data_IF_227190407861
#
_entry.id   IF_227190407861
#
_cell.length_a   1.000
_cell.length_b   1.000
_cell.length_c   1.000
_cell.angle_alpha   90.00
_cell.angle_beta   90.00
_cell.angle_gamma   90.00
#
_symmetry.space_group_name_H-M   'P 1'
#
loop_
_entity.id
_entity.type
_entity.pdbx_description
1 polymer ?
#
# COMPACT_ATOMS: atom_id res chain seq x y z
N UNK A 1 40.07 -15.43 31.79
CA UNK A 1 38.53 -15.96 31.64
C UNK A 1 37.52 -14.94 31.97
N UNK A 2 37.70 -14.01 33.02
CA UNK A 2 36.73 -13.50 33.51
C UNK A 2 37.01 -11.92 32.80
N UNK A 3 38.06 -11.43 32.67
CA UNK A 3 38.01 -10.43 31.79
C UNK A 3 37.83 -10.12 29.99
N UNK A 4 37.88 -11.35 30.08
CA UNK A 4 37.53 -11.57 28.50
C UNK A 4 35.92 -11.76 28.49
N UNK A 5 35.49 -12.15 29.01
CA UNK A 5 33.90 -11.96 29.51
C UNK A 5 33.09 -10.70 29.48
N UNK A 6 34.01 -10.19 30.22
CA UNK A 6 33.66 -8.49 30.59
C UNK A 6 33.73 -7.67 29.47
N UNK A 7 35.01 -8.21 28.71
CA UNK A 7 35.28 -7.32 27.76
C UNK A 7 34.30 -7.65 26.20
N UNK A 8 33.96 -8.93 26.51
CA UNK A 8 32.88 -9.39 25.26
C UNK A 8 31.30 -8.66 25.48
N UNK A 9 30.83 -9.03 26.80
CA UNK A 9 29.73 -8.39 27.30
C UNK A 9 29.60 -6.71 27.07
N UNK A 10 31.00 -6.01 27.15
CA UNK A 10 31.05 -4.71 27.04
C UNK A 10 30.59 -4.62 25.32
N UNK A 11 31.15 -4.85 24.49
CA UNK A 11 30.90 -5.25 23.46
C UNK A 11 29.76 -5.56 22.81
N UNK A 12 28.73 -5.90 23.63
CA UNK A 12 27.79 -6.65 23.05
C UNK A 12 26.84 -5.44 23.72
N UNK A 13 26.94 -4.97 24.83
CA UNK A 13 25.83 -3.67 25.23
C UNK A 13 26.47 -2.59 24.91
N UNK A 14 27.48 -2.14 23.78
CA UNK A 14 27.99 -0.92 22.93
C UNK A 14 26.93 -1.23 21.65
N UNK A 15 27.15 -2.53 20.45
CA UNK A 15 26.22 -2.83 19.79
C UNK A 15 24.54 -2.33 19.90
N UNK A 16 24.16 -3.14 21.03
CA UNK A 16 22.95 -2.97 21.54
C UNK A 16 22.06 -1.87 22.05
N UNK A 17 23.23 -1.14 22.34
CA UNK A 17 22.79 0.48 22.82
C UNK A 17 23.30 1.10 21.20
N UNK A 18 23.81 1.05 20.43
CA UNK A 18 23.42 1.49 18.97
C UNK A 18 22.26 0.98 17.95
N UNK A 19 22.21 -0.37 18.33
CA UNK A 19 20.64 -0.73 17.88
C UNK A 19 19.83 -0.26 18.02
N UNK A 20 19.80 0.27 19.67
CA UNK A 20 18.18 0.77 19.83
C UNK A 20 18.50 2.28 19.88
N UNK A 21 19.11 3.09 19.69
CA UNK A 21 19.74 4.41 19.22
C UNK A 21 19.26 4.58 17.61
N UNK A 22 19.79 3.51 16.93
CA UNK A 22 18.94 3.55 15.36
C UNK A 22 17.34 3.17 15.32
N UNK A 23 16.86 2.12 16.32
CA UNK A 23 15.70 1.97 16.50
C UNK A 23 15.11 3.21 16.80
N UNK A 24 15.33 3.78 17.72
CA UNK A 24 14.76 5.51 17.95
C UNK A 24 14.61 6.16 17.35
N UNK A 25 15.67 6.37 16.43
CA UNK A 25 15.88 7.51 15.17
C UNK A 25 14.94 7.25 14.58
N UNK A 26 14.66 5.76 14.30
CA UNK A 26 13.93 5.73 13.18
C UNK A 26 12.24 5.71 13.03
N UNK A 27 12.44 5.36 14.44
CA UNK A 27 10.73 5.27 15.02
C UNK A 27 10.44 6.76 15.05
N UNK A 28 11.11 7.69 15.58
CA UNK A 28 11.59 8.97 15.73
C UNK A 28 10.70 10.13 14.29
N UNK A 29 11.25 9.06 13.45
CA UNK A 29 11.00 9.63 11.90
C UNK A 29 9.89 9.53 11.39
N UNK A 30 9.45 8.31 11.90
CA UNK A 30 8.01 7.21 11.31
C UNK A 30 7.10 8.74 12.67
N UNK A 31 7.34 8.84 13.38
CA UNK A 31 6.28 9.40 14.18
C UNK A 31 6.15 10.89 13.78
N UNK A 32 7.61 11.60 13.48
CA UNK A 32 7.40 13.21 12.81
C UNK A 32 6.38 13.08 11.61
N UNK A 33 6.85 12.21 10.55
CA UNK A 33 6.27 11.81 9.55
C UNK A 33 4.67 11.37 9.71
N UNK A 34 4.33 10.54 10.26
CA UNK A 34 2.51 10.48 11.13
C UNK A 34 2.12 11.44 11.54
N UNK A 35 3.04 12.51 12.43
CA UNK A 35 2.22 13.40 12.99
C UNK A 35 2.10 15.07 11.66
N UNK A 36 3.39 14.93 11.17
CA UNK A 36 2.93 15.61 9.29
C UNK A 36 2.03 15.21 8.75
N UNK A 37 1.50 14.31 8.68
CA UNK A 37 0.39 13.90 7.98
C UNK A 37 -1.05 13.90 8.24
N UNK A 38 -0.81 13.68 9.49
CA UNK A 38 -1.94 14.07 10.60
C UNK A 38 -2.31 15.19 10.49
N UNK A 39 -1.34 15.93 10.74
CA UNK A 39 -1.76 18.20 10.69
C UNK A 39 -2.20 18.14 9.44
N UNK A 40 -1.48 17.35 8.59
CA UNK A 40 -1.94 17.70 7.14
C UNK A 40 -3.23 17.62 7.31
N UNK A 41 -3.93 16.12 7.45
CA UNK A 41 -5.09 15.98 7.46
C UNK A 41 -5.98 16.24 7.96
N UNK A 42 -5.46 17.05 9.31
CA UNK A 42 -6.98 17.72 10.52
C UNK A 42 -6.83 19.33 9.27
N UNK A 43 -5.52 19.86 8.87
CA UNK A 43 -5.58 21.12 7.94
C UNK A 43 -6.95 20.92 7.20
N UNK A 44 -6.44 19.92 5.92
CA UNK A 44 -7.59 19.28 5.32
C UNK A 44 -9.10 19.21 5.43
N UNK A 45 -9.32 18.78 6.61
CA UNK A 45 -10.67 18.53 7.00
C UNK A 45 -11.10 19.85 7.65
N UNK A 46 -10.41 20.64 7.87
CA UNK A 46 -11.00 21.53 8.71
C UNK A 46 -10.94 22.57 7.18
N UNK A 47 -10.63 22.68 6.18
CA UNK A 47 -10.99 23.16 4.84
C UNK A 47 -11.72 22.95 4.16
N UNK A 48 -11.91 21.74 4.08
CA UNK A 48 -13.77 21.23 3.79
C UNK A 48 -14.88 21.81 4.89
N UNK A 49 -14.36 21.52 6.45
CA UNK A 49 -15.80 21.58 7.09
C UNK A 49 -15.91 23.39 6.82
N UNK A 50 -15.07 23.85 6.74
CA UNK A 50 -15.28 25.48 6.40
C UNK A 50 -15.85 25.93 5.06
N UNK A 51 -15.78 24.92 3.89
CA UNK A 51 -16.14 25.14 2.71
C UNK A 51 -18.05 24.51 3.17
N UNK A 52 -18.00 23.47 3.35
CA UNK A 52 -19.62 23.14 3.88
C UNK A 52 -20.20 24.15 4.83
N UNK A 53 -19.72 24.59 5.60
CA UNK A 53 -19.95 25.78 6.77
C UNK A 53 -20.47 26.95 5.69
N UNK A 54 -19.69 27.42 4.63
CA UNK A 54 -20.02 28.46 3.45
C UNK A 54 -21.38 27.88 2.73
N UNK A 55 -21.06 26.69 1.90
CA UNK A 55 -22.21 27.01 1.60
C UNK A 55 -23.64 26.11 2.30
N UNK A 56 -23.36 26.07 3.17
CA UNK A 56 -24.99 25.92 4.06
C UNK A 56 -25.13 27.23 4.36
N UNK A 57 -24.64 28.15 4.62
CA UNK A 57 -24.85 29.40 4.80
C UNK A 57 -25.24 30.35 3.68
N UNK A 58 -24.33 30.05 2.18
CA UNK A 58 -25.29 30.41 0.63
C UNK A 58 -26.66 29.78 1.19
N UNK A 59 -26.74 28.93 1.17
CA UNK A 59 -28.26 28.03 0.95
C UNK A 59 -28.95 28.70 1.80
N UNK A 60 -28.55 28.64 2.89
CA UNK A 60 -29.55 29.23 4.07
C UNK A 60 -30.19 30.78 3.14
N UNK A 61 -29.19 31.84 3.25
CA UNK A 61 -29.48 32.89 2.23
C UNK A 61 -30.21 33.13 1.27
N UNK A 62 -30.20 32.56 0.30
CA UNK A 62 -31.11 31.75 -0.87
C UNK A 62 -32.18 31.38 -0.82
N UNK A 63 -32.42 31.16 0.28
CA UNK A 63 -34.11 30.26 1.12
C UNK A 63 -34.60 31.61 1.23
N UNK A 64 -33.63 32.63 2.69
CA UNK A 64 -34.19 33.88 2.89
C UNK A 64 -34.49 34.55 1.89
N UNK A 65 -33.65 34.85 0.63
CA UNK A 65 -33.91 35.95 -0.14
C UNK A 65 -35.42 35.67 -1.31
N UNK A 66 -35.35 34.18 -1.48
CA UNK A 66 -36.46 33.73 -2.04
C UNK A 66 -37.89 33.49 -1.30
N UNK A 67 -37.95 33.85 0.24
CA UNK A 67 -38.63 34.02 1.23
C UNK A 67 -39.24 35.07 1.02
N UNK A 68 -38.73 36.21 0.32
CA UNK A 68 -38.85 37.47 0.43
C UNK A 68 -39.29 37.93 -1.55
N UNK A 69 -39.22 36.98 -2.44
CA UNK A 69 -39.49 37.31 -3.56
C UNK A 69 -40.70 36.48 -3.85
N UNK A 70 -41.77 36.09 -2.61
CA UNK A 70 -42.92 35.75 -2.80
C UNK A 70 -44.25 36.18 -3.97
N UNK A 71 -43.12 37.12 -5.31
CA UNK A 71 -44.02 36.79 -6.41
C UNK A 71 -43.98 36.76 -7.67
N UNK A 72 -42.38 35.84 -7.22
CA UNK A 72 -41.81 34.90 -8.67
C UNK A 72 -42.07 32.86 -9.05
N UNK A 73 -43.36 32.93 -9.58
CA UNK A 73 -43.48 32.08 -10.61
C UNK A 73 -43.07 30.38 -9.88
N UNK A 74 -44.18 29.59 -9.53
CA UNK A 74 -44.55 28.22 -9.79
C UNK A 74 -43.27 27.67 -10.39
N UNK A 75 -42.36 27.99 -10.80
CA UNK A 75 -41.44 27.31 -12.00
C UNK A 75 -40.26 27.95 -11.29
N UNK A 76 -40.17 28.95 -10.54
CA UNK A 76 -38.69 29.32 -9.57
C UNK A 76 -38.84 27.92 -7.66
N UNK A 77 -39.68 27.33 -8.06
CA UNK A 77 -40.33 27.07 -6.50
C UNK A 77 -39.68 25.43 -6.80
N UNK A 78 -40.15 25.08 -8.50
CA UNK A 78 -39.99 23.62 -9.05
C UNK A 78 -38.11 23.13 -8.68
N UNK A 79 -37.80 24.35 -9.85
CA UNK A 79 -36.49 24.17 -9.76
C UNK A 79 -35.59 23.89 -8.34
N UNK A 80 -36.32 24.65 -7.51
CA UNK A 80 -35.45 24.91 -6.17
C UNK A 80 -35.54 23.42 -5.81
N UNK A 81 -36.68 22.56 -5.39
CA UNK A 81 -36.97 21.45 -5.02
C UNK A 81 -35.94 20.19 -6.19
N UNK A 82 -35.74 20.39 -7.20
CA UNK A 82 -34.92 19.58 -8.14
C UNK A 82 -33.53 20.06 -7.41
N UNK A 83 -33.35 21.48 -7.14
CA UNK A 83 -31.96 21.77 -6.36
C UNK A 83 -31.51 21.25 -5.15
N UNK A 84 -32.47 20.97 -4.29
CA UNK A 84 -32.25 20.81 -3.10
C UNK A 84 -32.58 18.83 -3.06
N UNK A 85 -33.43 18.48 -3.83
CA UNK A 85 -33.28 17.15 -4.06
C UNK A 85 -31.75 16.89 -4.55
N UNK A 86 -31.53 17.10 -5.98
CA UNK A 86 -29.99 16.90 -6.54
C UNK A 86 -28.81 17.12 -5.41
N UNK A 87 -28.77 18.41 -4.11
CA UNK A 87 -27.83 18.86 -3.24
C UNK A 87 -28.59 17.39 -2.21
N UNK A 88 -29.19 16.84 -1.38
CA UNK A 88 -29.36 15.47 -1.07
C UNK A 88 -28.88 14.38 -1.49
N UNK A 89 -29.06 13.96 -2.71
CA UNK A 89 -28.43 12.97 -3.64
C UNK A 89 -26.91 12.97 -3.80
N UNK A 90 -26.11 14.19 -3.57
CA UNK A 90 -24.95 14.49 -4.02
C UNK A 90 -24.41 14.30 -2.38
N UNK A 91 -24.98 14.87 -1.08
CA UNK A 91 -24.26 14.60 0.09
C UNK A 91 -24.50 13.01 0.43
N UNK A 92 -25.30 12.44 0.02
CA UNK A 92 -25.60 10.96 0.54
C UNK A 92 -24.59 10.15 -0.67
N UNK A 93 -24.20 10.85 -1.77
CA UNK A 93 -23.27 9.86 -2.59
C UNK A 93 -21.27 10.72 -1.75
N UNK A 94 -21.54 12.02 -1.40
CA UNK A 94 -19.97 12.09 -0.71
C UNK A 94 -20.28 11.14 0.53
N UNK A 95 -21.07 11.20 1.39
CA UNK A 95 -21.02 9.97 2.36
C UNK A 95 -20.50 8.82 2.00
N UNK A 96 -21.57 8.35 0.79
CA UNK A 96 -20.91 6.99 0.72
C UNK A 96 -19.43 6.50 0.62
N UNK A 97 -18.73 8.03 -0.41
CA UNK A 97 -17.10 7.80 -0.99
C UNK A 97 -16.81 8.30 -0.02
N UNK A 98 -16.91 8.99 1.42
CA UNK A 98 -16.25 9.04 2.63
C UNK A 98 -16.44 7.39 3.11
N UNK A 99 -17.27 6.88 3.53
CA UNK A 99 -17.29 5.65 3.89
C UNK A 99 -16.39 4.52 3.29
N UNK A 100 -16.92 4.59 1.93
CA UNK A 100 -15.82 3.83 0.61
C UNK A 100 -14.38 4.08 1.77
N UNK A 101 -13.55 5.36 1.05
CA UNK A 101 -12.53 5.47 1.81
C UNK A 101 -11.90 5.33 3.30
N UNK A 102 -12.66 5.47 4.23
CA UNK A 102 -12.42 5.18 5.50
C UNK A 102 -12.03 3.40 5.35
N UNK A 103 -13.30 2.75 4.91
CA UNK A 103 -13.10 1.54 5.05
C UNK A 103 -11.59 0.94 4.19
N UNK A 104 -11.46 1.18 3.07
CA UNK A 104 -10.20 1.22 2.32
C UNK A 104 -9.36 1.22 3.11
N UNK A 105 -9.16 2.91 3.83
CA UNK A 105 -7.58 2.98 5.04
C UNK A 105 -7.79 1.73 6.00
N UNK A 106 -8.85 1.80 6.55
CA UNK A 106 -8.83 0.81 7.45
C UNK A 106 -8.64 -0.64 7.36
N UNK A 107 -8.76 -1.47 6.12
CA UNK A 107 -8.48 -3.34 5.56
C UNK A 107 -6.85 -2.83 5.31
N UNK A 108 -6.56 -1.67 4.52
CA UNK A 108 -4.86 -1.53 4.49
C UNK A 108 -4.10 -1.60 5.59
N UNK A 109 -4.60 -0.49 6.78
CA UNK A 109 -4.14 -0.69 7.85
C UNK A 109 -3.88 -1.45 8.95
N UNK A 110 -5.01 -2.55 8.69
CA UNK A 110 -4.83 -3.78 9.29
C UNK A 110 -4.04 -4.80 8.78
N UNK A 111 -3.68 -4.54 7.44
CA UNK A 111 -3.03 -5.52 6.67
C UNK A 111 -1.68 -5.33 6.72
N UNK A 112 -1.38 -4.34 6.92
CA UNK A 112 0.03 -3.38 7.35
C UNK A 112 0.40 -3.82 8.42
N UNK A 113 -0.62 -3.89 9.88
CA UNK A 113 -0.20 -4.50 10.83
C UNK A 113 -0.07 -6.13 10.89
N UNK A 114 -0.78 -6.67 10.47
CA UNK A 114 -0.77 -8.01 10.37
C UNK A 114 0.78 -8.39 9.79
N UNK A 115 0.89 -7.89 8.52
CA UNK A 115 2.15 -8.12 8.01
C UNK A 115 3.38 -7.97 8.56
N UNK A 116 3.13 -6.80 9.49
CA UNK A 116 3.86 -5.94 10.18
C UNK A 116 4.55 -7.12 11.43
N UNK A 117 2.96 -7.22 12.46
CA UNK A 117 3.39 -8.50 13.22
C UNK A 117 3.99 -9.78 12.79
N UNK A 118 3.84 -10.29 11.78
CA UNK A 118 4.11 -11.70 11.45
C UNK A 118 5.70 -11.68 10.42
N UNK A 119 5.98 -10.62 10.30
CA UNK A 119 7.47 -10.51 9.14
C UNK A 119 8.02 -9.78 10.38
N UNK A 120 7.93 -8.61 11.19
CA UNK A 120 8.96 -7.90 12.46
C UNK A 120 9.85 -8.57 12.95
N UNK A 121 8.82 -9.77 13.61
CA UNK A 121 9.78 -10.88 14.12
C UNK A 121 10.68 -11.84 13.36
N UNK A 122 11.28 -10.96 11.97
CA UNK A 122 12.16 -11.76 11.33
C UNK A 122 13.57 -11.02 11.82
N UNK A 123 13.75 -9.80 12.26
CA UNK A 123 15.39 -9.37 12.52
C UNK A 123 15.71 -9.26 10.64
N UNK A 124 15.11 -8.72 9.63
CA UNK A 124 16.02 -9.05 8.56
C UNK A 124 15.39 -7.90 7.54
N UNK A 125 16.93 -7.64 7.63
CA UNK A 125 17.30 -6.14 6.47
C UNK A 125 16.82 -6.72 4.89
N UNK A 126 16.50 -7.61 4.68
CA UNK A 126 15.91 -8.61 3.55
C UNK A 126 14.62 -8.42 3.19
N UNK A 127 13.75 -8.25 3.95
CA UNK A 127 12.24 -7.63 3.87
C UNK A 127 11.75 -5.93 3.88
N UNK A 128 10.89 -5.48 3.41
CA UNK A 128 10.58 -3.78 3.60
C UNK A 128 8.81 -3.95 3.38
N UNK A 129 8.03 -3.27 4.51
CA UNK A 129 6.83 -3.49 4.61
C UNK A 129 6.25 -1.87 4.26
N UNK A 130 6.05 -1.47 3.22
CA UNK A 130 5.93 -0.19 2.90
C UNK A 130 4.36 0.32 2.32
N UNK A 131 3.99 1.60 2.65
CA UNK A 131 2.41 1.59 1.52
C UNK A 131 2.73 3.32 1.35
N UNK A 132 2.77 3.17 0.18
CA UNK A 132 2.88 3.93 -1.14
C UNK A 132 1.37 4.30 -1.86
N UNK A 133 0.72 5.56 -1.60
CA UNK A 133 -0.81 5.94 -2.43
C UNK A 133 -1.98 4.79 -1.89
N UNK A 134 -1.91 4.26 -0.61
CA UNK A 134 -3.03 3.27 -0.32
C UNK A 134 -2.92 1.64 -0.87
N UNK A 135 -1.23 1.55 -1.63
CA UNK A 135 -0.92 0.23 -2.02
C UNK A 135 -0.30 -0.34 -0.87
N UNK A 136 -0.55 -1.74 -0.40
CA UNK A 136 0.63 -2.16 0.12
C UNK A 136 1.71 -3.19 -0.15
N UNK A 137 2.93 -2.41 -0.31
CA UNK A 137 4.42 -3.93 -1.02
C UNK A 137 5.23 -3.72 0.22
N UNK A 138 5.34 -5.30 -0.36
CA UNK A 138 6.64 -6.08 0.37
C UNK A 138 7.11 -6.36 -0.52
N UNK A 139 8.68 -5.85 -0.06
CA UNK A 139 9.83 -5.58 -0.75
C UNK A 139 10.83 -7.23 -0.17
N UNK A 140 11.06 -7.82 -1.06
CA UNK A 140 11.61 -8.81 -0.41
C UNK A 140 13.48 -8.91 -1.27
N UNK A 141 14.44 -8.88 -0.92
CA UNK A 141 15.98 -9.25 -1.36
C UNK A 141 15.94 -10.46 -2.33
N UNK A 142 16.51 -10.04 -3.58
CA UNK A 142 16.55 -11.07 -4.59
C UNK A 142 17.88 -12.39 -3.74
N UNK A 143 18.83 -11.95 -2.81
CA UNK A 143 19.83 -12.81 -1.93
C UNK A 143 19.14 -14.21 -1.24
N UNK A 144 17.78 -13.32 -0.26
CA UNK A 144 17.08 -14.41 0.21
C UNK A 144 15.96 -15.18 -0.17
N UNK A 145 15.83 -14.37 -1.52
CA UNK A 145 14.29 -15.51 -2.30
C UNK A 145 14.89 -16.32 -3.13
N UNK A 146 16.42 -16.00 -4.11
CA UNK A 146 16.90 -17.06 -5.30
C UNK A 146 18.43 -17.50 -4.53
N UNK A 147 18.85 -18.67 -5.42
CA UNK A 147 20.00 -18.84 -5.74
C UNK A 147 20.46 -17.92 -6.99
N UNK A 148 21.96 -17.21 -6.65
CA UNK A 148 22.49 -16.32 -7.64
C UNK A 148 22.19 -16.79 -9.21
N UNK A 149 22.06 -15.94 -9.77
CA UNK A 149 21.88 -15.42 -11.47
C UNK A 149 20.64 -17.10 -11.75
N UNK A 150 19.54 -17.09 -10.87
CA UNK A 150 18.52 -18.24 -10.78
C UNK A 150 17.14 -17.51 -10.40
N UNK A 151 16.26 -18.62 -10.76
CA UNK A 151 14.89 -18.43 -10.23
C UNK A 151 14.73 -19.40 -9.29
N UNK A 152 15.48 -20.25 -8.73
CA UNK A 152 15.17 -21.74 -8.00
C UNK A 152 15.25 -20.98 -6.54
N UNK A 153 14.07 -21.02 -5.64
CA UNK A 153 13.61 -20.53 -4.39
C UNK A 153 14.28 -21.38 -3.61
N UNK A 154 14.99 -20.88 -2.46
CA UNK A 154 15.82 -20.78 -1.32
C UNK A 154 14.70 -21.29 -0.13
N UNK A 155 15.34 -22.34 0.87
CA UNK A 155 14.48 -22.68 2.29
C UNK A 155 13.78 -21.45 2.94
N UNK A 156 14.92 -20.55 2.87
CA UNK A 156 14.45 -19.50 3.41
C UNK A 156 13.49 -18.36 2.89
N UNK A 157 13.38 -18.68 1.28
CA UNK A 157 12.27 -18.26 1.25
C UNK A 157 11.03 -18.37 1.10
N UNK A 158 10.90 -19.83 1.37
CA UNK A 158 9.62 -20.60 1.86
C UNK A 158 9.09 -20.18 3.18
N UNK A 159 9.70 -20.49 3.82
CA UNK A 159 9.76 -19.90 5.17
C UNK A 159 8.95 -18.13 4.91
N UNK A 160 9.42 -17.15 4.97
CA UNK A 160 9.09 -16.13 4.34
C UNK A 160 7.68 -15.98 3.59
N UNK A 161 7.94 -16.65 2.70
CA UNK A 161 6.51 -16.60 1.87
C UNK A 161 5.46 -17.02 2.32
N UNK A 162 5.77 -18.44 2.98
CA UNK A 162 4.77 -18.97 3.54
C UNK A 162 4.08 -17.95 5.24
N UNK A 163 4.70 -17.32 5.82
CA UNK A 163 3.91 -16.12 6.63
C UNK A 163 3.54 -15.11 5.76
N UNK A 164 3.88 -14.61 4.63
CA UNK A 164 2.91 -13.50 4.27
C UNK A 164 1.79 -14.40 2.99
N UNK A 165 1.52 -15.89 3.19
CA UNK A 165 0.68 -16.59 2.29
C UNK A 165 -0.46 -16.57 3.82
N UNK A 166 0.29 -16.74 5.14
CA UNK A 166 -0.96 -16.84 6.03
C UNK A 166 -1.59 -16.20 6.26
N UNK A 167 -1.08 -14.88 6.21
CA UNK A 167 -1.89 -13.42 6.17
C UNK A 167 -2.63 -13.38 5.31
N UNK A 168 -2.39 -13.51 3.93
CA UNK A 168 -3.13 -13.27 2.66
C UNK A 168 -4.08 -14.41 2.42
N UNK A 169 -3.75 -15.34 3.36
CA UNK A 169 -4.99 -16.23 3.19
C UNK A 169 -6.35 -16.38 4.24
N UNK A 170 -6.07 -15.16 5.01
CA UNK A 170 -6.87 -14.79 6.13
C UNK A 170 -7.53 -13.56 5.48
N UNK A 171 -6.99 -13.21 4.00
CA UNK A 171 -7.76 -12.10 3.45
C UNK A 171 -8.03 -12.48 2.56
N UNK A 172 -9.43 -12.77 2.29
CA UNK A 172 -9.40 -13.80 0.74
C UNK A 172 -10.44 -13.04 -0.16
N UNK A 173 -10.50 -11.27 0.27
CA UNK A 173 -10.76 -9.99 -0.60
C UNK A 173 -9.88 -9.57 -1.23
N UNK A 174 -8.39 -9.74 -0.63
CA UNK A 174 -7.23 -9.14 -1.35
C UNK A 174 -6.77 -9.86 -2.82
N UNK A 175 -6.79 -8.69 -3.82
CA UNK A 175 -5.59 -9.59 -4.56
C UNK A 175 -3.89 -9.16 -4.88
N UNK A 176 -3.38 -10.06 -5.73
CA UNK A 176 -1.99 -9.56 -5.00
C UNK A 176 -1.28 -9.82 -6.27
N UNK A 177 -0.29 -8.66 -6.97
CA UNK A 177 0.69 -9.31 -8.06
C UNK A 177 2.50 -9.16 -7.52
N UNK A 178 2.91 -10.23 -7.96
CA UNK A 178 4.45 -10.52 -7.78
C UNK A 178 4.86 -10.17 -8.89
N UNK A 179 5.56 -8.64 -8.25
CA UNK A 179 6.50 -8.22 -9.53
C UNK A 179 8.38 -8.20 -9.33
N UNK A 180 8.81 -9.35 -10.10
CA UNK A 180 10.34 -9.39 -10.17
C UNK A 180 11.23 -7.60 -10.70
N UNK A 181 12.20 -7.33 -9.89
CA UNK A 181 13.36 -6.90 -10.39
C UNK A 181 14.46 -7.00 -10.66
N UNK A 182 15.08 -6.64 -11.88
CA UNK A 182 16.49 -6.83 -11.79
C UNK A 182 17.45 -5.44 -11.43
N UNK A 183 18.83 -5.69 -11.60
CA UNK A 183 19.66 -4.65 -11.92
C UNK A 183 20.03 -4.54 -13.13
N UNK A 184 21.01 -3.75 -13.73
CA UNK A 184 21.53 -3.31 -14.76
C UNK A 184 22.45 -4.31 -15.44
N UNK A 185 23.09 -5.05 -15.12
CA UNK A 185 23.69 -6.54 -15.49
C UNK A 185 23.20 -7.46 -16.14
N UNK A 186 23.44 -7.75 -17.61
CA UNK A 186 23.06 -7.94 -18.21
C UNK A 186 23.30 -9.95 -18.05
N UNK A 187 22.53 -10.86 -18.13
CA UNK A 187 22.01 -11.78 -17.76
C UNK A 187 21.51 -13.00 -19.38
N UNK A 188 22.41 -13.74 -19.61
CA UNK A 188 22.24 -14.81 -20.66
C UNK A 188 22.77 -16.26 -20.31
N UNK A 189 21.45 -16.92 -19.96
CA UNK A 189 22.26 -18.19 -20.27
C UNK A 189 20.89 -19.41 -20.77
N UNK A 190 21.19 -20.44 -20.94
CA UNK A 190 20.74 -21.55 -21.41
C UNK A 190 19.23 -21.30 -20.92
N UNK A 191 18.86 -21.25 -19.87
CA UNK A 191 17.12 -21.14 -19.52
C UNK A 191 16.72 -19.39 -19.18
N UNK A 192 17.64 -18.29 -19.15
CA UNK A 192 17.31 -17.33 -18.95
C UNK A 192 18.05 -16.35 -20.46
N UNK A 193 16.77 -15.27 -21.25
CA UNK A 193 17.75 -14.93 -21.97
C UNK A 193 18.45 -13.40 -21.99
N UNK A 194 17.35 -12.90 -20.94
CA UNK A 194 17.62 -11.36 -20.58
C UNK A 194 17.14 -11.29 -19.28
N UNK A 195 17.08 -9.85 -19.08
CA UNK A 195 16.68 -9.44 -17.61
C UNK A 195 14.98 -9.72 -17.06
N UNK A 196 14.11 -9.53 -18.67
CA UNK A 196 12.92 -9.48 -18.81
C UNK A 196 12.88 -10.81 -18.53
N UNK A 197 13.18 -11.25 -18.85
CA UNK A 197 13.00 -13.00 -18.78
C UNK A 197 13.44 -13.67 -17.12
N UNK A 198 15.02 -13.19 -16.95
CA UNK A 198 14.59 -13.58 -15.07
C UNK A 198 13.48 -12.98 -14.41
N UNK A 199 13.16 -11.70 -14.27
CA UNK A 199 12.56 -11.02 -13.66
C UNK A 199 11.28 -11.82 -14.01
N UNK A 200 10.13 -12.12 -14.65
CA UNK A 200 8.81 -12.89 -14.56
C UNK A 200 9.23 -14.46 -14.38
N UNK A 201 10.59 -14.85 -14.71
CA UNK A 201 10.45 -16.46 -13.68
C UNK A 201 10.25 -16.21 -12.67
N UNK A 202 11.21 -15.72 -11.98
CA UNK A 202 11.05 -15.65 -10.18
C UNK A 202 9.78 -14.83 -10.22
N UNK A 203 9.01 -13.96 -10.58
CA UNK A 203 7.75 -13.87 -10.12
C UNK A 203 6.82 -15.03 -10.42
N UNK A 204 7.49 -15.96 -11.32
CA UNK A 204 6.16 -16.82 -11.58
C UNK A 204 6.31 -17.74 -10.71
N UNK A 205 8.38 -18.27 -10.42
CA UNK A 205 8.17 -19.12 -9.04
C UNK A 205 8.43 -18.88 -7.92
N UNK A 206 7.55 -17.68 -7.92
CA UNK A 206 7.32 -17.13 -6.46
C UNK A 206 5.64 -17.17 -6.19
N UNK A 207 4.80 -16.63 -7.17
CA UNK A 207 3.65 -17.20 -7.59
C UNK A 207 3.25 -18.67 -7.98
N UNK A 208 3.84 -19.84 -8.63
CA UNK A 208 3.66 -20.95 -7.84
C UNK A 208 4.12 -22.15 -6.81
N UNK A 209 4.90 -20.94 -5.88
CA UNK A 209 5.31 -21.74 -4.52
C UNK A 209 3.61 -21.09 -3.77
N UNK A 210 3.37 -19.90 -3.49
CA UNK A 210 2.86 -19.84 -3.09
C UNK A 210 0.91 -20.09 -3.53
N UNK A 211 0.46 -20.70 -4.67
CA UNK A 211 -0.19 -21.70 -5.01
C UNK A 211 -0.12 -23.18 -4.53
N UNK A 212 1.10 -23.45 -5.11
CA UNK A 212 1.55 -25.22 -4.66
C UNK A 212 1.73 -25.96 -3.05
N UNK A 213 1.99 -25.01 -2.78
CA UNK A 213 2.85 -25.16 -1.17
C UNK A 213 1.98 -25.21 -0.17
N UNK A 214 1.40 -23.70 -0.47
CA UNK A 214 0.69 -22.28 0.25
C UNK A 214 -0.98 -22.59 0.19
N UNK A 215 -1.51 -23.27 -0.79
CA UNK A 215 -2.48 -23.14 -1.19
C UNK A 215 -3.43 -21.74 -1.55
N UNK A 216 -2.62 -20.99 -1.59
CA UNK A 216 -3.05 -19.61 -2.28
C UNK A 216 -3.88 -19.59 -3.54
N UNK A 217 -5.30 -18.78 -3.37
CA UNK A 217 -5.85 -19.09 -4.77
C UNK A 217 -5.33 -18.31 -6.00
N UNK A 218 -5.20 -18.97 -7.51
CA UNK A 218 -4.32 -18.58 -8.31
C UNK A 218 -5.11 -17.27 -8.82
N UNK A 219 -6.28 -17.65 -8.91
CA UNK A 219 -7.04 -16.44 -9.61
C UNK A 219 -7.33 -14.91 -8.90
N UNK A 220 -6.27 -14.86 -7.77
CA UNK A 220 -5.84 -13.46 -6.93
C UNK A 220 -4.51 -13.26 -6.73
N UNK A 221 -3.87 -13.93 -7.82
CA UNK A 221 -2.30 -13.89 -8.16
C UNK A 221 -2.11 -13.31 -9.50
N UNK A 222 -1.50 -12.55 -9.93
CA UNK A 222 -0.62 -12.01 -11.10
C UNK A 222 1.02 -11.98 -10.99
N UNK A 223 1.48 -12.87 -11.71
CA UNK A 223 2.71 -12.53 -11.76
C UNK A 223 3.38 -11.89 -13.15
N UNK A 224 4.21 -11.19 -13.03
CA UNK A 224 5.01 -9.83 -13.59
C UNK A 224 6.21 -9.52 -13.71
N UNK A 225 6.97 -8.52 -14.64
CA UNK A 225 8.51 -8.72 -14.93
C UNK A 225 8.70 -7.69 -14.72
N UNK A 226 9.29 -6.46 -14.19
CA UNK A 226 9.64 -5.14 -14.37
C UNK A 226 11.39 -5.35 -15.01
N UNK A 227 12.32 -6.10 -15.22
CA UNK A 227 13.56 -6.02 -15.91
C UNK A 227 14.24 -4.88 -14.70
N UNK A 228 14.87 -4.15 -15.39
CA UNK A 228 16.05 -3.13 -14.80
C UNK A 228 15.69 -1.83 -14.72
N UNK A 229 14.24 -1.61 -15.02
CA UNK A 229 13.92 -0.17 -16.08
C UNK A 229 13.10 0.24 -14.13
N UNK A 230 12.63 -0.22 -13.67
CA UNK A 230 12.11 0.75 -12.02
C UNK A 230 13.07 0.51 -10.89
N UNK A 231 14.20 0.86 -11.20
CA UNK A 231 15.40 0.50 -9.99
C UNK A 231 14.91 1.87 -8.79
N UNK A 232 15.12 1.44 -7.59
CA UNK A 232 15.30 2.10 -6.67
C UNK A 232 16.26 2.96 -5.94
N UNK A 233 17.24 2.70 -6.67
CA UNK A 233 18.63 3.31 -6.82
C UNK A 233 19.44 3.12 -8.20
N UNK A 234 20.70 4.31 -8.22
CA UNK A 234 20.80 4.37 -9.12
C UNK A 234 22.01 2.94 -9.37
N UNK A 235 22.20 2.54 -10.60
CA UNK A 235 23.01 0.98 -10.50
C UNK A 235 24.48 1.21 -10.52
N UNK A 236 24.93 2.23 -10.39
CA UNK A 236 26.15 2.88 -9.83
C UNK A 236 27.77 1.80 -8.98
N UNK A 237 27.05 1.19 -7.86
CA UNK A 237 28.16 0.65 -7.07
C UNK A 237 26.85 -1.03 -7.58
N UNK A 238 27.70 -1.72 -6.08
CA UNK A 238 27.73 -3.12 -5.75
C UNK A 238 26.41 -3.36 -5.18
N UNK A 239 26.04 -2.92 -3.68
CA UNK A 239 25.11 -2.85 -3.09
C UNK A 239 23.70 -1.89 -3.36
N UNK A 240 23.62 -1.13 -4.61
CA UNK A 240 22.67 -0.34 -4.83
C UNK A 240 22.19 -1.49 -5.93
N UNK A 241 22.63 -1.86 -6.83
CA UNK A 241 22.54 -3.07 -7.31
C UNK A 241 21.79 -4.11 -6.52
N UNK A 242 22.06 -4.62 -5.33
CA UNK A 242 21.76 -5.27 -4.69
C UNK A 242 20.39 -5.23 -4.47
N UNK A 243 20.09 -3.91 -4.12
CA UNK A 243 18.70 -3.65 -3.52
C UNK A 243 17.72 -3.55 -4.46
N UNK A 244 18.29 -2.89 -5.90
CA UNK A 244 17.56 -2.92 -7.27
C UNK A 244 17.37 -4.80 -7.13
N UNK A 245 17.57 -5.25 -7.37
CA UNK A 245 17.17 -6.64 -7.33
C UNK A 245 16.49 -7.43 -6.12
N UNK A 246 15.42 -7.42 -6.53
CA UNK A 246 14.23 -7.39 -5.54
C UNK A 246 13.26 -8.44 -5.98
N UNK A 247 11.98 -9.12 -5.12
CA UNK A 247 10.77 -9.16 -5.50
C UNK A 247 9.68 -8.29 -4.83
N UNK A 248 8.79 -7.74 -5.31
CA UNK A 248 7.72 -6.73 -4.53
C UNK A 248 6.50 -7.64 -4.89
N UNK A 249 5.90 -7.51 -3.54
CA UNK A 249 4.50 -8.59 -3.52
C UNK A 249 3.53 -7.30 -3.42
N UNK A 250 3.15 -6.69 -4.18
CA UNK A 250 1.64 -5.49 -4.42
C UNK A 250 0.32 -5.76 -3.92
N UNK A 251 0.21 -5.37 -3.22
CA UNK A 251 -0.84 -5.89 -2.53
C UNK A 251 -2.68 -5.01 -3.02
N UNK A 252 -3.04 -5.36 -4.02
CA UNK A 252 -3.92 -4.68 -4.71
C UNK A 252 -5.69 -4.38 -3.98
N UNK A 253 -5.60 -3.64 -3.55
CA UNK A 253 -7.55 -3.57 -3.30
C UNK A 253 -8.29 -3.54 -4.33
N UNK A 254 -9.11 -4.64 -3.61
CA UNK A 254 -10.39 -4.77 -4.83
C UNK A 254 -11.14 -3.64 -5.11
N UNK A 255 -10.92 -2.43 -6.11
CA UNK A 255 -11.63 -1.38 -6.34
C UNK A 255 -13.03 -1.56 -6.93
N UNK A 256 -13.90 -2.90 -7.27
CA UNK A 256 -15.02 -3.28 -7.70
C UNK A 256 -16.05 -2.93 -7.26
N UNK A 257 -16.00 -2.71 -5.67
CA UNK A 257 -16.85 -2.40 -4.60
C UNK A 257 -17.03 -0.62 -5.09
N UNK A 258 -16.05 -0.21 -5.10
CA UNK A 258 -15.89 1.26 -5.39
C UNK A 258 -16.33 1.69 -7.01
N UNK A 259 -15.53 1.07 -8.11
CA UNK A 259 -16.30 0.91 -9.37
C UNK A 259 -17.75 0.79 -9.16
N UNK A 260 -18.27 -0.16 -8.92
CA UNK A 260 -19.75 -0.34 -8.35
C UNK A 260 -20.48 1.01 -7.62
N UNK A 261 -19.95 1.72 -6.94
CA UNK A 261 -20.45 2.69 -6.46
C UNK A 261 -20.34 3.75 -7.30
N UNK A 262 -19.76 4.29 -7.84
CA UNK A 262 -19.54 5.08 -8.96
C UNK A 262 -20.76 5.14 -10.04
N UNK A 263 -20.47 3.75 -10.54
CA UNK A 263 -21.37 3.25 -11.73
C UNK A 263 -22.98 3.22 -11.09
N UNK A 264 -23.43 2.47 -10.16
CA UNK A 264 -24.25 2.38 -9.45
C UNK A 264 -24.86 4.55 -9.25
N UNK A 265 -24.33 5.31 -8.62
CA UNK A 265 -24.20 6.73 -8.48
C UNK A 265 -24.00 6.98 -9.64
N UNK A 266 -23.71 6.73 -11.31
CA UNK A 266 -24.45 7.57 -12.45
C UNK A 266 -25.77 7.07 -13.21
N UNK A 267 -25.89 5.77 -13.38
CA UNK A 267 -27.38 4.89 -13.50
C UNK A 267 -28.57 5.94 -13.06
N UNK A 268 -28.49 6.69 -12.24
CA UNK A 268 -29.32 7.02 -11.52
C UNK A 268 -29.80 8.84 -11.40
N UNK A 269 -28.53 9.20 -12.63
CA UNK A 269 -28.50 10.58 -13.06
C UNK A 269 -29.21 11.08 -14.61
N UNK A 270 -29.93 9.72 -15.17
CA UNK A 270 -30.98 9.84 -16.32
C UNK A 270 -32.39 10.08 -15.52
#
# INVERSE_FOLDING_TARGET
>A
LAQAQVSQARKELETLQENTKNLLNSASIQLNTCKDDKEAAITNLSALKEQLKFLKANNQDLINNLGNLTTLSQKGAENLEKSLESMKEKDIRIQKMQDAVSRKDSVTLALVTSLKGVLGNMNDDDIEVNVEKGVVYISISDKLLFSSGSYMITKRAKEVLGKVAEVVNNKPEIEFMVEGHTDNVPINTDAIIDNWDLSVKRATAVVRLLQNDFKVSPERMTAAGRSEYIPLFDNNNAENRAKNRRTRIVVLPKLDQFYDLIEKGMDTAQ
#
